data_IF_936596017954
#
_entry.id   IF_936596017954
#
_cell.length_a   1.000
_cell.length_b   1.000
_cell.length_c   1.000
_cell.angle_alpha   90.00
_cell.angle_beta   90.00
_cell.angle_gamma   90.00
#
_symmetry.space_group_name_H-M   'P 1'
#
loop_
_entity.id
_entity.type
_entity.pdbx_description
1 polymer ?
#
# COMPACT_ATOMS: atom_id res chain seq x y z
N UNK A 1 3.45 -8.66 10.51
CA UNK A 1 2.83 -7.05 10.83
C UNK A 1 4.28 -6.25 11.54
N UNK A 2 5.13 -5.15 11.17
CA UNK A 2 6.05 -4.84 11.64
C UNK A 2 5.85 -3.52 12.89
N UNK A 3 6.35 -3.63 13.80
CA UNK A 3 6.56 -2.42 14.30
C UNK A 3 8.32 -1.39 14.31
N UNK A 4 7.72 -0.33 14.09
CA UNK A 4 8.45 0.33 13.85
C UNK A 4 9.03 1.50 14.90
N UNK A 5 10.85 1.48 14.35
CA UNK A 5 11.02 2.41 15.43
C UNK A 5 10.72 4.06 14.93
N UNK A 6 10.94 5.02 15.61
CA UNK A 6 10.73 6.91 15.53
C UNK A 6 11.97 7.32 14.47
N UNK A 7 12.97 6.04 13.93
CA UNK A 7 14.05 6.10 13.34
C UNK A 7 13.53 6.03 11.66
N UNK A 8 12.83 4.66 11.21
CA UNK A 8 12.01 4.06 10.65
C UNK A 8 11.16 5.21 10.29
N UNK A 9 10.05 6.04 11.11
CA UNK A 9 9.24 6.42 10.69
C UNK A 9 9.66 7.72 10.20
N UNK A 10 10.53 8.20 10.77
CA UNK A 10 10.77 9.92 9.88
C UNK A 10 11.28 9.89 8.62
N UNK A 11 12.12 8.63 8.75
CA UNK A 11 12.56 8.50 7.09
C UNK A 11 11.23 8.41 6.21
N UNK A 12 10.26 7.27 6.65
CA UNK A 12 9.07 6.55 5.51
C UNK A 12 8.57 8.41 5.32
N UNK A 13 7.87 8.79 6.63
CA UNK A 13 6.87 10.02 6.23
C UNK A 13 7.58 11.32 6.07
N UNK A 14 9.15 11.63 5.58
CA UNK A 14 9.97 12.30 5.48
C UNK A 14 9.91 13.56 6.66
N UNK A 15 9.67 13.62 7.23
CA UNK A 15 9.77 14.44 8.49
C UNK A 15 10.48 14.22 9.60
N UNK A 16 10.80 15.27 10.56
CA UNK A 16 11.87 15.27 11.18
C UNK A 16 11.63 14.33 12.77
N UNK A 17 12.55 13.68 13.41
CA UNK A 17 11.88 12.65 14.82
C UNK A 17 11.74 13.57 15.57
N UNK A 18 11.70 14.63 15.83
CA UNK A 18 11.31 15.44 16.77
C UNK A 18 9.58 15.80 16.63
N UNK A 19 9.31 15.45 15.22
CA UNK A 19 7.89 16.51 14.67
C UNK A 19 7.01 15.08 15.15
N UNK A 20 7.52 13.69 14.94
CA UNK A 20 7.05 12.43 15.41
C UNK A 20 6.75 12.17 16.75
N UNK A 21 7.76 12.89 18.03
CA UNK A 21 8.10 12.92 19.19
C UNK A 21 6.87 13.78 19.87
N UNK A 22 6.84 14.62 19.08
CA UNK A 22 5.68 15.74 19.70
C UNK A 22 4.39 15.36 19.25
N UNK A 23 3.65 14.45 18.60
CA UNK A 23 2.99 13.72 18.14
C UNK A 23 2.75 12.54 19.37
N UNK A 24 3.73 11.93 19.32
CA UNK A 24 3.45 10.85 20.52
C UNK A 24 3.01 11.10 22.21
N UNK A 25 1.75 11.63 22.41
CA UNK A 25 1.38 12.37 23.41
C UNK A 25 1.00 10.77 24.93
N UNK A 26 0.71 11.27 26.17
CA UNK A 26 0.90 10.36 26.88
C UNK A 26 0.05 9.85 26.72
N UNK A 27 -1.32 9.42 25.84
CA UNK A 27 -2.00 8.86 25.16
C UNK A 27 -2.06 7.61 24.55
N UNK A 28 -1.02 8.63 23.50
CA UNK A 28 -0.60 7.32 22.57
C UNK A 28 0.38 7.07 22.76
N UNK A 29 1.15 6.86 23.66
CA UNK A 29 2.32 6.02 24.19
C UNK A 29 1.72 4.65 24.71
N UNK A 30 0.45 5.03 26.04
CA UNK A 30 0.07 4.08 26.72
C UNK A 30 -0.49 3.26 25.60
N UNK A 31 -1.23 3.77 24.24
CA UNK A 31 -1.78 2.62 23.54
C UNK A 31 -1.35 2.07 22.55
N UNK A 32 0.08 2.78 21.83
CA UNK A 32 0.45 2.13 20.25
C UNK A 32 1.82 2.31 20.85
N UNK A 33 2.41 2.25 21.79
CA UNK A 33 3.84 2.64 22.15
C UNK A 33 4.44 1.20 22.90
N UNK A 34 5.28 0.90 22.41
CA UNK A 34 6.12 -0.07 23.24
C UNK A 34 7.86 -0.07 23.38
N UNK A 35 8.33 -1.02 24.16
CA UNK A 35 9.47 -0.67 24.35
C UNK A 35 9.97 -2.16 24.49
N UNK A 36 10.91 -2.54 22.95
CA UNK A 36 11.46 -4.41 23.23
C UNK A 36 12.68 -4.30 23.16
N UNK A 37 13.38 -5.40 23.12
CA UNK A 37 14.75 -5.24 23.35
C UNK A 37 15.33 -6.04 21.93
N UNK A 38 16.24 -5.48 21.47
CA UNK A 38 16.54 -5.95 20.36
C UNK A 38 17.92 -5.52 20.73
N UNK A 39 18.64 -6.64 20.27
CA UNK A 39 20.38 -6.64 20.50
C UNK A 39 20.89 -6.67 22.00
N UNK A 40 19.78 -6.43 23.00
CA UNK A 40 20.19 -5.82 24.12
C UNK A 40 20.28 -4.43 24.79
N UNK A 41 19.77 -3.91 23.43
CA UNK A 41 19.61 -2.34 23.67
C UNK A 41 17.45 -2.59 23.86
N UNK A 42 17.37 -1.96 24.66
CA UNK A 42 15.34 -0.76 24.96
C UNK A 42 15.56 -0.01 24.03
N UNK A 43 14.56 -0.46 22.81
CA UNK A 43 14.25 0.51 21.88
C UNK A 43 12.71 0.77 21.86
N UNK A 44 12.32 1.51 21.67
CA UNK A 44 11.18 2.16 21.54
C UNK A 44 10.19 1.51 20.09
N UNK A 45 9.72 0.98 20.06
CA UNK A 45 8.90 1.15 18.36
C UNK A 45 7.61 1.09 18.97
N UNK A 46 7.05 1.73 17.50
CA UNK A 46 5.43 1.97 17.43
C UNK A 46 4.49 0.25 16.68
N UNK A 47 3.67 0.34 17.63
CA UNK A 47 2.77 -0.64 16.58
C UNK A 47 2.10 -0.40 15.48
N UNK A 48 1.86 -1.24 14.89
CA UNK A 48 1.28 -1.18 13.58
C UNK A 48 -0.34 -0.35 13.50
N UNK A 49 -0.69 -0.16 14.28
CA UNK A 49 -1.86 1.01 14.58
C UNK A 49 -1.34 2.23 14.52
N UNK A 50 -0.37 2.47 15.49
CA UNK A 50 0.12 3.74 15.93
C UNK A 50 0.60 4.29 15.10
N UNK A 51 1.71 3.01 13.62
CA UNK A 51 2.19 3.64 13.12
C UNK A 51 0.83 4.55 11.87
N UNK A 52 -0.05 3.71 11.19
CA UNK A 52 -1.54 4.08 10.46
C UNK A 52 -1.61 5.30 11.02
N UNK A 53 -1.64 5.93 12.30
CA UNK A 53 -2.15 7.25 13.24
C UNK A 53 -1.51 8.03 12.45
N UNK A 54 -0.20 7.78 12.58
CA UNK A 54 0.58 8.83 12.30
C UNK A 54 1.39 9.03 11.11
N UNK A 55 0.79 8.30 10.26
CA UNK A 55 1.17 8.18 8.55
C UNK A 55 -0.38 9.07 8.08
N UNK A 56 -0.98 8.52 8.62
CA UNK A 56 -2.11 9.59 8.32
C UNK A 56 -2.14 10.99 8.50
N UNK A 57 -1.63 11.11 9.65
CA UNK A 57 -1.54 12.68 10.26
C UNK A 57 -0.62 13.46 9.27
N UNK A 58 1.30 12.60 8.93
CA UNK A 58 2.16 13.46 8.05
C UNK A 58 1.80 13.11 6.72
N UNK A 59 1.11 12.27 6.24
CA UNK A 59 0.42 12.26 4.48
C UNK A 59 -0.44 12.65 3.98
N UNK A 60 -1.41 12.95 4.88
CA UNK A 60 -2.76 13.34 4.89
C UNK A 60 -3.12 15.11 4.53
N UNK A 61 -2.14 15.41 5.39
CA UNK A 61 -2.20 17.09 5.44
C UNK A 61 -0.83 18.17 4.18
N UNK A 62 -1.49 18.25 3.07
CA UNK A 62 -0.27 19.01 2.19
C UNK A 62 0.06 20.28 2.59
N UNK A 63 -0.40 20.46 3.91
CA UNK A 63 -0.09 21.98 4.36
C UNK A 63 1.63 21.57 5.68
N UNK A 64 2.45 21.73 5.23
CA UNK A 64 3.70 22.77 5.44
C UNK A 64 3.55 23.88 6.44
N UNK A 65 2.73 23.48 7.66
CA UNK A 65 2.79 25.11 8.53
C UNK A 65 2.74 24.70 9.97
N UNK A 66 3.68 24.82 10.40
CA UNK A 66 3.63 24.92 11.84
C UNK A 66 2.14 24.93 12.37
N UNK A 67 1.34 24.00 12.53
CA UNK A 67 0.30 23.86 13.24
C UNK A 67 0.44 23.19 14.40
N UNK A 68 0.31 23.84 15.74
CA UNK A 68 0.37 23.18 16.91
C UNK A 68 -1.18 23.06 17.17
N UNK A 69 -1.27 21.83 16.84
CA UNK A 69 -3.13 21.44 17.17
C UNK A 69 -2.72 20.15 18.09
N UNK A 70 -2.54 20.23 19.22
CA UNK A 70 -3.17 19.12 20.58
C UNK A 70 -4.03 19.05 20.14
N UNK A 71 -4.44 17.37 19.72
CA UNK A 71 -5.58 16.80 19.59
C UNK A 71 -6.25 16.54 20.80
N UNK A 72 -6.83 17.44 21.12
CA UNK A 72 -8.08 17.34 22.26
C UNK A 72 -8.96 16.53 21.65
N UNK A 73 -9.79 15.22 22.31
CA UNK A 73 -10.83 14.73 22.10
C UNK A 73 -11.55 14.98 21.71
N UNK A 74 -12.10 14.57 20.19
CA UNK A 74 -14.15 14.25 19.74
C UNK A 74 -13.79 14.37 18.45
N UNK A 75 -13.04 13.47 17.91
CA UNK A 75 -13.57 13.37 16.47
C UNK A 75 -13.79 11.86 15.83
N UNK A 76 -14.28 11.22 16.88
CA UNK A 76 -14.73 9.36 16.03
C UNK A 76 -15.14 9.62 14.48
N UNK A 77 -16.17 10.44 14.76
CA UNK A 77 -17.41 10.36 13.29
C UNK A 77 -16.12 11.06 12.03
N UNK A 78 -14.88 11.97 12.17
CA UNK A 78 -14.19 12.72 11.26
C UNK A 78 -13.08 11.31 10.72
N UNK A 79 -13.12 10.66 11.82
CA UNK A 79 -11.99 9.73 11.46
C UNK A 79 -12.29 8.71 10.92
N UNK A 80 -14.41 8.08 10.58
CA UNK A 80 -15.02 7.38 10.09
C UNK A 80 -15.15 7.74 9.21
N UNK A 81 -15.48 8.77 8.43
CA UNK A 81 -16.03 9.65 7.40
C UNK A 81 -14.52 9.13 6.34
N UNK A 82 -13.13 9.86 6.96
CA UNK A 82 -11.95 9.68 6.02
C UNK A 82 -11.38 8.28 5.94
N UNK A 83 -11.47 7.45 7.16
CA UNK A 83 -11.56 5.77 6.69
C UNK A 83 -12.33 5.59 5.40
N UNK A 84 -13.61 5.91 5.73
CA UNK A 84 -14.70 5.12 4.62
C UNK A 84 -14.06 6.21 2.95
N UNK A 85 -13.64 7.42 3.25
CA UNK A 85 -13.49 7.88 1.61
C UNK A 85 -12.15 7.05 1.63
N UNK A 86 -11.09 6.91 2.47
CA UNK A 86 -9.81 6.14 2.26
C UNK A 86 -10.41 4.64 1.40
N UNK A 87 -11.59 3.57 2.15
CA UNK A 87 -12.08 2.60 1.51
C UNK A 87 -12.77 2.75 -0.10
N UNK A 88 -13.57 3.64 0.03
CA UNK A 88 -13.85 3.90 -1.26
C UNK A 88 -12.80 4.05 -2.56
N UNK A 89 -11.74 5.40 -2.30
CA UNK A 89 -10.78 5.20 -2.86
C UNK A 89 -9.98 3.77 -3.54
N UNK A 90 -10.02 3.04 -2.24
CA UNK A 90 -9.19 1.53 -2.58
C UNK A 90 -9.77 1.16 -3.49
N UNK A 91 -11.18 0.91 -3.29
CA UNK A 91 -12.15 -0.05 -3.93
C UNK A 91 -12.22 0.33 -5.41
N UNK A 92 -12.27 1.08 -5.74
CA UNK A 92 -12.24 2.24 -6.89
C UNK A 92 -10.62 1.40 -7.43
N UNK A 93 -9.98 1.61 -7.00
CA UNK A 93 -8.43 1.14 -7.67
C UNK A 93 -8.26 -0.23 -8.16
N UNK A 94 -9.28 -1.37 -6.72
CA UNK A 94 -9.25 -2.43 -7.38
C UNK A 94 -10.20 -3.16 -8.35
N UNK A 95 -11.07 -2.25 -8.60
CA UNK A 95 -11.84 -1.86 -9.68
C UNK A 95 -11.30 -1.61 -10.82
N UNK A 96 -10.55 -0.97 -10.56
CA UNK A 96 -9.95 -0.62 -11.79
C UNK A 96 -8.54 -1.92 -12.53
N UNK A 97 -8.05 -2.00 -11.45
CA UNK A 97 -7.11 -3.17 -11.31
C UNK A 97 -7.85 -4.49 -12.03
N UNK A 98 -9.13 -4.75 -11.39
CA UNK A 98 -9.42 -6.07 -12.13
C UNK A 98 -10.15 -5.55 -13.26
N UNK A 99 -10.28 -4.81 -13.86
CA UNK A 99 -10.52 -4.17 -15.69
C UNK A 99 -9.55 -4.37 -16.29
N UNK A 100 -8.60 -4.18 -16.06
CA UNK A 100 -6.89 -3.84 -16.57
C UNK A 100 -6.74 -6.03 -16.76
N UNK A 101 -6.97 -6.62 -15.57
CA UNK A 101 -6.40 -7.55 -15.37
C UNK A 101 -7.26 -8.72 -16.58
N UNK A 102 -8.82 -8.27 -16.06
CA UNK A 102 -9.75 -9.00 -17.41
C UNK A 102 -9.65 -8.69 -18.64
N UNK A 103 -8.91 -7.51 -19.05
CA UNK A 103 -8.84 -7.28 -20.30
C UNK A 103 -7.54 -7.73 -21.00
N UNK A 104 -6.60 -7.75 -20.05
CA UNK A 104 -5.10 -8.48 -19.78
C UNK A 104 -5.47 -9.99 -20.86
N UNK A 105 -6.47 -11.04 -19.73
CA UNK A 105 -6.37 -12.22 -19.96
C UNK A 105 -7.42 -12.63 -21.27
N UNK A 106 -8.55 -11.77 -21.54
CA UNK A 106 -8.83 -11.36 -22.89
C UNK A 106 -7.87 -11.79 -24.31
N UNK A 107 -7.07 -10.43 -24.14
CA UNK A 107 -5.94 -10.38 -24.74
C UNK A 107 -4.99 -11.62 -25.13
N UNK A 108 -4.42 -12.09 -24.09
CA UNK A 108 -3.83 -13.60 -24.03
C UNK A 108 -4.06 -14.60 -24.58
N UNK A 109 -5.96 -14.54 -24.13
CA UNK A 109 -6.16 -15.55 -25.12
C UNK A 109 -6.35 -15.74 -26.63
N UNK A 110 -6.89 -14.23 -27.07
CA UNK A 110 -7.01 -13.95 -28.53
C UNK A 110 -5.97 -14.35 -29.22
N UNK A 111 -4.47 -13.86 -28.52
CA UNK A 111 -3.04 -14.37 -29.08
C UNK A 111 -2.77 -15.43 -28.93
N UNK A 112 -3.00 -16.34 -28.13
CA UNK A 112 -2.87 -17.82 -28.00
C UNK A 112 -3.98 -18.59 -29.34
N UNK A 113 -4.95 -18.07 -28.88
CA UNK A 113 -5.28 -18.47 -30.69
C UNK A 113 -5.10 -18.42 -31.82
N UNK A 114 -4.28 -16.91 -32.10
CA UNK A 114 -3.79 -16.55 -32.71
C UNK A 114 -2.80 -17.76 -33.52
N UNK A 115 -1.77 -18.10 -32.47
CA UNK A 115 -1.00 -18.91 -32.48
C UNK A 115 -1.07 -19.93 -32.67
N UNK A 116 -2.09 -20.54 -32.19
CA UNK A 116 -2.62 -21.61 -32.40
C UNK A 116 -2.70 -21.67 -34.02
N UNK A 117 -3.60 -21.11 -34.72
CA UNK A 117 -3.61 -21.05 -35.74
C UNK A 117 -2.56 -21.34 -36.95
N UNK A 118 -1.60 -20.16 -36.82
CA UNK A 118 -0.39 -19.91 -37.42
C UNK A 118 0.44 -21.31 -37.23
N UNK A 119 0.45 -22.22 -36.12
CA UNK A 119 1.04 -23.48 -35.83
C UNK A 119 0.38 -24.48 -36.91
N UNK A 120 -1.17 -24.45 -36.89
CA UNK A 120 -1.97 -25.59 -38.11
C UNK A 120 -1.61 -24.67 -39.15
N UNK A 121 -1.63 -24.10 -39.51
CA UNK A 121 -1.31 -23.96 -41.24
C UNK A 121 0.24 -23.68 -41.30
N UNK A 122 1.58 -23.85 -40.42
CA UNK A 122 2.74 -23.68 -40.83
C UNK A 122 2.60 -25.61 -41.17
N UNK A 123 2.13 -26.01 -40.30
CA UNK A 123 1.83 -28.02 -40.19
C UNK A 123 1.38 -28.50 -41.75
N UNK A 124 0.05 -27.50 -41.75
CA UNK A 124 -0.27 -27.90 -43.05
C UNK A 124 0.66 -27.52 -44.40
N UNK A 125 1.15 -27.08 -44.39
CA UNK A 125 2.14 -26.34 -45.10
C UNK A 125 3.28 -27.26 -45.78
N UNK A 126 3.83 -27.85 -44.21
CA UNK A 126 4.74 -28.57 -44.09
C UNK A 126 4.74 -30.01 -44.92
N UNK A 127 3.26 -30.50 -44.09
CA UNK A 127 2.75 -31.80 -44.91
C UNK A 127 2.10 -31.75 -46.83
N UNK A 128 2.49 -30.18 -47.30
CA UNK A 128 2.05 -30.45 -48.59
C UNK A 128 3.20 -30.56 -49.81
N UNK A 129 4.22 -30.08 -48.84
CA UNK A 129 5.32 -30.11 -49.09
C UNK A 129 6.59 -31.23 -49.40
N UNK A 130 6.32 -32.12 -48.23
CA UNK A 130 7.06 -33.44 -49.32
C UNK A 130 6.08 -34.42 -49.96
N UNK A 131 6.77 -34.46 -51.07
CA UNK A 131 6.68 -35.66 -52.17
C UNK A 131 6.91 -37.02 -51.40
N UNK A 132 5.72 -37.63 -51.94
CA UNK A 132 5.85 -39.12 -51.53
C UNK A 132 6.78 -39.41 -52.99
N UNK A 133 7.95 -40.03 -52.72
CA UNK A 133 8.76 -41.09 -52.94
C UNK A 133 8.40 -42.34 -52.88
#
# INVERSE_FOLDING_TARGET
MTDKTIKELAEEFHVSKQAIRKRLSADFRENYVQTVTRNGVKTLVVSYKGYWLLKQHFLGSNTTGNQVETVTSNDENSIIDFLHEQLQEKDTQIKQMQKLLDQQQQLTLQANQQIEKLQEQLQLAYTEETPED
#
